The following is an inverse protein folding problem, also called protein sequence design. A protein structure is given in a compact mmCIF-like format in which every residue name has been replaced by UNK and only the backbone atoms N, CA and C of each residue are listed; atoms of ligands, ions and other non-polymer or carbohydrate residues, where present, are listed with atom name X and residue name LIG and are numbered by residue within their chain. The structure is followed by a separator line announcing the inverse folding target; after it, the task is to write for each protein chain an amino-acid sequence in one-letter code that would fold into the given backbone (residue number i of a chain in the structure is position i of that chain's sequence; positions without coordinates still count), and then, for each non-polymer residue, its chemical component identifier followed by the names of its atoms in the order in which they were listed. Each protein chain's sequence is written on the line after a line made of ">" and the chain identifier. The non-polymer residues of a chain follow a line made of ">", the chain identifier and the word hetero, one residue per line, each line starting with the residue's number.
data_IF_557349747011
#
_entry.id   IF_557349747011
#
_cell.length_a   1.000
_cell.length_b   1.000
_cell.length_c   1.000
_cell.angle_alpha   90.00
_cell.angle_beta   90.00
_cell.angle_gamma   90.00
#
_symmetry.space_group_name_H-M   'P 1'
#
loop_
_entity.id
_entity.type
_entity.pdbx_description
1 polymer ?
#
# COMPACT_ATOMS: atom_id res chain seq x y z
N UNK A 1 54.93 47.62 44.01
CA UNK A 1 54.14 48.15 43.01
C UNK A 1 54.69 47.10 41.94
N UNK A 2 54.28 46.06 41.70
CA UNK A 2 54.15 45.27 40.38
C UNK A 2 52.62 44.41 40.60
N UNK A 3 51.75 44.60 39.51
CA UNK A 3 50.84 43.95 39.20
C UNK A 3 50.56 43.02 38.23
N UNK A 4 50.94 41.78 38.79
CA UNK A 4 50.45 40.50 37.90
C UNK A 4 49.16 40.19 37.35
N UNK A 5 49.61 40.55 36.05
CA UNK A 5 47.99 39.66 35.56
C UNK A 5 47.76 38.36 35.30
N UNK A 6 47.58 38.13 36.34
CA UNK A 6 46.57 36.31 36.15
C UNK A 6 45.60 36.27 34.82
N UNK A 7 45.43 35.83 34.23
CA UNK A 7 44.38 35.05 32.96
C UNK A 7 44.39 34.05 33.55
N UNK A 8 43.09 33.61 34.48
CA UNK A 8 42.50 32.40 34.84
C UNK A 8 41.37 32.14 34.33
N UNK A 9 41.37 31.15 33.35
CA UNK A 9 40.78 30.82 32.40
C UNK A 9 39.29 30.52 32.40
N UNK A 10 38.42 30.77 31.17
CA UNK A 10 36.96 30.72 31.41
C UNK A 10 36.65 29.69 30.84
N UNK A 11 36.63 28.45 31.65
CA UNK A 11 35.85 27.07 31.83
C UNK A 11 34.77 26.81 30.74
N UNK A 12 34.83 26.54 29.67
CA UNK A 12 33.69 26.60 28.84
C UNK A 12 32.78 24.82 29.34
N UNK A 13 32.35 24.76 29.72
CA UNK A 13 31.39 23.90 30.25
C UNK A 13 30.41 23.59 29.03
N UNK A 14 31.34 23.02 28.24
CA UNK A 14 30.08 22.41 26.64
C UNK A 14 29.70 21.44 27.11
N UNK A 15 28.38 21.38 27.51
CA UNK A 15 26.95 20.10 28.08
C UNK A 15 26.31 19.77 26.97
N UNK A 16 27.03 19.25 26.34
CA UNK A 16 26.36 18.63 24.93
C UNK A 16 25.42 17.49 25.25
N UNK A 17 24.22 17.85 25.63
CA UNK A 17 23.17 16.95 25.47
C UNK A 17 22.90 16.12 24.49
N UNK A 18 23.46 15.13 24.43
CA UNK A 18 23.06 14.19 23.59
C UNK A 18 21.71 13.50 23.81
N UNK A 19 20.92 14.91 23.78
CA UNK A 19 19.69 14.11 23.28
C UNK A 19 18.87 13.06 22.36
N UNK A 20 19.14 11.89 22.76
CA UNK A 20 18.86 11.19 21.91
C UNK A 20 17.56 10.85 21.79
N UNK A 21 16.58 11.48 20.68
CA UNK A 21 15.65 11.88 20.30
C UNK A 21 15.06 10.10 19.81
N UNK A 22 14.60 9.78 21.13
CA UNK A 22 13.88 8.61 20.74
C UNK A 22 12.84 8.52 20.30
N UNK A 23 13.10 8.36 19.00
CA UNK A 23 11.70 8.42 18.07
C UNK A 23 10.29 7.55 18.31
N UNK A 24 9.62 7.42 19.03
CA UNK A 24 8.84 6.54 19.11
C UNK A 24 8.45 6.32 18.05
N UNK A 25 7.84 5.09 17.11
CA UNK A 25 7.55 4.83 16.20
C UNK A 25 6.18 4.68 16.48
N UNK A 26 5.75 5.90 16.24
CA UNK A 26 3.89 5.95 16.72
C UNK A 26 3.06 5.22 15.85
N UNK A 27 2.54 3.63 15.97
CA UNK A 27 2.25 2.70 15.16
C UNK A 27 -0.11 2.86 15.57
N UNK A 28 -0.68 3.77 14.80
CA UNK A 28 -1.58 3.73 15.22
C UNK A 28 -2.56 2.08 14.21
N UNK A 29 -2.93 1.71 14.88
CA UNK A 29 -3.91 0.64 14.40
C UNK A 29 -5.38 1.20 13.67
N UNK A 30 -5.75 1.05 12.57
CA UNK A 30 -7.30 1.22 12.32
C UNK A 30 -7.89 -0.24 11.77
N UNK A 31 -9.18 -0.08 12.13
CA UNK A 31 -9.80 -1.04 11.81
C UNK A 31 -10.48 -0.90 10.37
N UNK A 32 -10.61 -1.35 9.18
CA UNK A 32 -10.79 -1.57 8.02
C UNK A 32 -11.92 -2.65 7.31
N UNK A 33 -12.79 -2.34 6.80
CA UNK A 33 -13.81 -3.34 6.04
C UNK A 33 -13.27 -3.56 4.58
N UNK A 34 -13.03 -4.98 4.39
CA UNK A 34 -12.09 -5.63 3.16
C UNK A 34 -13.27 -6.25 2.03
N UNK A 35 -13.65 -5.99 1.31
CA UNK A 35 -14.93 -6.32 0.42
C UNK A 35 -13.76 -7.30 -1.02
N UNK A 36 -14.21 -8.12 -0.77
CA UNK A 36 -13.19 -9.18 -1.74
C UNK A 36 -14.48 -10.27 -2.27
N UNK A 37 -14.88 -10.20 -3.34
CA UNK A 37 -15.97 -10.89 -4.36
C UNK A 37 -17.09 -10.28 -3.79
N UNK A 38 -18.14 -11.46 -3.38
CA UNK A 38 -19.24 -11.09 -2.62
C UNK A 38 -19.11 -11.24 -1.17
N UNK A 39 -18.40 -11.21 -0.57
CA UNK A 39 -17.80 -11.28 1.25
C UNK A 39 -17.13 -10.28 1.50
N UNK A 40 -17.46 -10.11 2.80
CA UNK A 40 -17.04 -8.52 3.25
C UNK A 40 -16.70 -9.24 4.38
N UNK A 41 -15.28 -8.92 5.45
CA UNK A 41 -14.97 -8.90 6.37
C UNK A 41 -14.24 -8.10 7.18
N UNK A 42 -13.91 -7.92 8.56
CA UNK A 42 -12.82 -7.10 9.10
C UNK A 42 -11.49 -6.89 8.60
N UNK A 43 -10.65 -6.39 8.83
CA UNK A 43 -9.20 -5.95 8.32
C UNK A 43 -8.57 -5.06 9.17
N UNK A 44 -7.31 -5.43 9.90
CA UNK A 44 -6.63 -3.82 10.08
C UNK A 44 -5.31 -3.54 8.94
N UNK A 45 -5.70 -1.90 9.27
CA UNK A 45 -4.55 -1.31 8.55
C UNK A 45 -3.59 -0.42 9.93
N UNK A 46 -2.52 -0.45 9.76
CA UNK A 46 -1.42 0.04 10.10
C UNK A 46 -0.79 1.35 10.65
N UNK A 47 -1.38 2.80 10.52
CA UNK A 47 -0.72 3.51 9.88
C UNK A 47 1.04 3.94 10.35
N UNK A 48 1.84 3.98 9.84
CA UNK A 48 2.97 4.56 10.43
C UNK A 48 3.67 5.69 10.04
N UNK A 49 3.46 6.66 10.62
CA UNK A 49 4.15 8.14 9.98
C UNK A 49 3.29 8.95 8.79
N UNK A 50 1.87 8.63 8.81
CA UNK A 50 0.90 8.71 8.26
C UNK A 50 0.62 7.45 7.27
N UNK A 51 1.33 6.75 7.01
CA UNK A 51 1.05 6.00 5.79
C UNK A 51 1.09 4.43 5.96
N UNK A 52 -0.12 4.00 5.32
CA UNK A 52 -0.50 2.50 5.40
C UNK A 52 0.03 1.64 5.39
N UNK A 53 -0.23 0.33 6.31
CA UNK A 53 0.58 -0.80 6.17
C UNK A 53 -0.20 -2.18 6.50
N UNK A 54 0.00 -3.25 5.98
CA UNK A 54 -0.55 -4.09 6.50
C UNK A 54 0.68 -4.90 6.86
N UNK A 55 0.17 -5.60 8.18
CA UNK A 55 0.86 -6.99 8.92
C UNK A 55 0.75 -8.02 7.94
N UNK A 56 2.18 -9.16 8.11
CA UNK A 56 1.98 -10.51 7.77
C UNK A 56 0.12 -11.26 7.45
N UNK A 57 -0.26 -11.22 8.77
CA UNK A 57 -1.03 -11.75 8.77
C UNK A 57 -2.21 -11.37 7.81
N UNK A 58 -2.52 -9.83 8.52
CA UNK A 58 -3.67 -9.51 7.02
C UNK A 58 -3.16 -9.94 5.49
N UNK A 59 -2.27 -9.99 4.97
CA UNK A 59 -1.93 -10.10 4.06
C UNK A 59 -2.30 -11.63 3.47
N UNK A 60 -1.95 -12.56 4.53
CA UNK A 60 -1.90 -14.13 4.11
C UNK A 60 -3.62 -14.19 4.20
N UNK A 61 -4.35 -13.28 5.36
CA UNK A 61 -6.14 -13.35 4.81
C UNK A 61 -6.56 -12.93 3.99
N UNK A 62 -6.13 -11.82 3.58
CA UNK A 62 -6.70 -11.01 2.26
C UNK A 62 -6.23 -11.59 1.24
N UNK A 63 -5.15 -11.46 1.09
CA UNK A 63 -4.67 -11.75 -0.13
C UNK A 63 -4.40 -13.50 -0.70
N UNK A 64 -4.72 -14.24 0.37
CA UNK A 64 -3.99 -15.70 0.35
C UNK A 64 -2.96 -16.16 -0.18
N UNK A 65 -1.74 -14.99 0.36
CA UNK A 65 -0.27 -15.46 -0.63
C UNK A 65 0.11 -15.52 0.82
N UNK A 66 1.31 -16.50 0.96
CA UNK A 66 2.15 -16.87 1.95
C UNK A 66 2.85 -15.57 1.93
N UNK A 67 3.70 -15.21 3.33
CA UNK A 67 4.66 -14.05 3.64
C UNK A 67 5.39 -15.02 4.44
N UNK A 68 6.74 -15.14 3.51
CA UNK A 68 8.32 -15.14 4.48
C UNK A 68 9.07 -14.24 4.72
N UNK A 69 9.66 -14.23 6.12
CA UNK A 69 10.84 -13.33 6.16
C UNK A 69 12.11 -13.82 6.21
N UNK A 70 13.07 -13.62 5.43
CA UNK A 70 14.95 -14.42 5.53
C UNK A 70 15.16 -13.34 6.37
N UNK A 71 15.49 -13.64 7.75
CA UNK A 71 16.30 -12.50 8.24
C UNK A 71 17.97 -12.50 8.07
N UNK A 72 18.70 -13.35 7.59
CA UNK A 72 20.16 -13.37 7.25
C UNK A 72 20.56 -12.72 6.15
N UNK A 73 19.23 -13.08 4.96
CA UNK A 73 19.26 -12.02 3.60
C UNK A 73 18.38 -10.41 3.26
N UNK A 74 18.08 -10.67 4.39
CA UNK A 74 16.57 -9.01 4.81
C UNK A 74 15.68 -8.99 3.98
N UNK A 75 15.05 -10.54 3.72
CA UNK A 75 14.41 -10.69 2.21
C UNK A 75 13.26 -11.03 2.70
N UNK A 76 11.73 -10.82 2.04
CA UNK A 76 10.42 -10.70 2.13
C UNK A 76 9.90 -11.36 0.96
N UNK A 77 9.62 -12.67 1.13
CA UNK A 77 8.81 -13.38 -0.41
C UNK A 77 7.62 -13.28 -0.10
N UNK A 78 6.24 -12.57 -0.78
CA UNK A 78 5.26 -12.88 -1.15
C UNK A 78 5.00 -13.78 -2.14
N UNK A 79 4.52 -15.27 -2.10
CA UNK A 79 4.45 -15.72 -3.16
C UNK A 79 5.64 -15.96 -3.50
N UNK A 80 5.84 -16.24 -5.10
CA UNK A 80 6.84 -16.46 -5.39
C UNK A 80 7.74 -15.79 -6.23
N UNK A 81 6.79 -14.85 -6.69
CA UNK A 81 7.23 -13.79 -7.56
C UNK A 81 7.71 -12.37 -7.15
N UNK A 82 7.25 -12.31 -5.94
CA UNK A 82 7.57 -10.59 -5.27
C UNK A 82 8.63 -10.67 -3.98
N UNK A 83 9.04 -10.21 -4.13
CA UNK A 83 10.87 -10.07 -3.04
C UNK A 83 10.64 -8.58 -3.02
N UNK A 84 10.75 -8.25 -1.80
CA UNK A 84 10.84 -6.91 -0.69
C UNK A 84 12.14 -7.21 -0.21
N UNK A 85 12.94 -5.83 -0.02
CA UNK A 85 14.22 -5.74 0.91
C UNK A 85 13.76 -4.85 2.36
N UNK A 86 14.10 -5.52 3.48
CA UNK A 86 13.57 -4.94 4.89
C UNK A 86 14.41 -3.53 4.52
N UNK A 87 13.82 -2.49 5.13
CA UNK A 87 14.38 -0.96 5.30
C UNK A 87 14.75 -0.71 3.79
N UNK A 88 14.20 -1.38 2.85
CA UNK A 88 14.66 -0.50 1.61
C UNK A 88 13.46 -0.46 0.58
N UNK A 89 13.13 0.54 -0.13
CA UNK A 89 12.47 0.69 -0.91
C UNK A 89 12.41 0.47 -2.24
N UNK A 90 13.64 -1.00 -2.68
CA UNK A 90 13.50 -1.41 -3.28
C UNK A 90 12.52 -2.71 -3.48
N UNK A 91 11.87 -3.50 -4.49
CA UNK A 91 11.02 -4.32 -4.78
C UNK A 91 11.58 -5.41 -6.01
N UNK A 92 11.15 -6.53 -6.31
CA UNK A 92 11.23 -7.34 -7.26
C UNK A 92 9.86 -7.82 -7.20
N UNK A 93 9.15 -7.58 -8.35
CA UNK A 93 7.97 -8.08 -8.84
C UNK A 93 7.95 -8.57 -10.01
N UNK A 94 7.73 -10.09 -10.35
CA UNK A 94 7.99 -11.06 -11.85
C UNK A 94 9.70 -10.63 -12.45
N UNK A 95 10.68 -10.68 -11.29
CA UNK A 95 12.20 -10.39 -11.94
C UNK A 95 12.29 -8.85 -12.54
N UNK A 96 11.97 -7.89 -12.21
CA UNK A 96 11.62 -6.50 -12.56
C UNK A 96 11.80 -5.98 -11.22
N UNK A 97 12.59 -5.59 -11.47
CA UNK A 97 13.07 -4.17 -9.65
C UNK A 97 12.47 -2.97 -10.17
N UNK A 98 11.72 -2.69 -9.19
CA UNK A 98 10.73 -1.28 -9.35
C UNK A 98 11.02 -0.81 -7.87
N UNK A 99 10.44 0.51 -7.64
CA UNK A 99 11.00 1.34 -6.62
C UNK A 99 9.93 1.60 -5.68
N UNK A 100 9.16 1.87 -4.25
CA UNK A 100 7.80 2.10 -3.62
C UNK A 100 8.49 3.20 -2.61
N UNK A 101 7.41 4.26 -2.69
CA UNK A 101 7.59 5.26 -1.84
C UNK A 101 8.07 5.03 0.08
N UNK A 102 7.56 3.62 0.05
CA UNK A 102 8.18 3.23 1.60
C UNK A 102 8.50 2.13 1.71
N UNK A 103 9.84 2.01 2.21
CA UNK A 103 10.12 0.52 2.85
C UNK A 103 8.85 -0.59 3.58
N UNK A 104 9.29 -1.60 3.56
CA UNK A 104 8.76 -2.81 4.77
C UNK A 104 9.45 -2.09 5.95
N UNK A 105 9.30 -2.56 7.24
CA UNK A 105 9.59 -2.51 8.32
C UNK A 105 9.16 -3.45 9.32
N UNK A 106 10.11 -3.49 10.04
CA UNK A 106 9.85 -4.66 11.57
C UNK A 106 9.53 -3.38 12.74
N UNK A 107 8.60 -3.19 13.52
CA UNK A 107 8.81 -3.02 14.64
C UNK A 107 7.60 -3.80 15.80
N UNK A 108 8.70 -4.16 16.94
CA UNK A 108 8.38 -5.03 18.03
C UNK A 108 7.65 -6.38 17.31
N UNK A 109 8.80 -6.81 16.60
CA UNK A 109 8.90 -8.40 15.84
C UNK A 109 8.02 -8.46 15.18
N UNK A 110 7.14 -7.79 14.76
CA UNK A 110 6.18 -7.68 13.75
C UNK A 110 6.38 -7.33 12.26
N UNK A 111 6.60 -7.82 11.11
CA UNK A 111 6.71 -7.39 9.67
C UNK A 111 5.75 -6.48 9.70
N UNK A 112 5.70 -5.31 9.05
CA UNK A 112 4.68 -4.56 8.11
C UNK A 112 5.35 -4.17 6.86
N UNK A 113 4.37 -4.47 5.69
CA UNK A 113 4.41 -4.11 4.26
C UNK A 113 3.94 -3.25 3.75
N UNK A 114 4.48 -2.04 3.02
CA UNK A 114 3.29 -0.85 2.78
C UNK A 114 2.58 -1.09 1.83
N UNK A 115 1.20 -0.34 2.18
CA UNK A 115 -0.27 -0.90 1.31
C UNK A 115 0.02 -0.40 0.03
N UNK A 116 0.84 0.55 -0.43
CA UNK A 116 1.36 0.81 -1.51
C UNK A 116 1.76 -0.20 -2.63
N UNK A 117 2.34 -1.28 -2.32
CA UNK A 117 2.53 -2.79 -3.29
C UNK A 117 1.31 -2.90 -3.54
N UNK A 118 0.76 -2.90 -2.71
CA UNK A 118 -1.09 -3.75 -3.07
C UNK A 118 -1.82 -3.33 -4.34
N UNK A 119 -1.40 -1.72 -4.08
CA UNK A 119 -2.37 -0.80 -5.10
C UNK A 119 -1.61 -0.80 -6.60
N UNK A 120 -0.25 -1.23 -6.77
CA UNK A 120 0.12 -1.41 -7.92
C UNK A 120 -0.52 -2.06 -8.87
N UNK A 121 -0.40 -1.97 -10.17
CA UNK A 121 -0.76 -2.32 -11.03
C UNK A 121 0.30 -3.51 -11.37
N UNK A 122 1.35 -3.59 -10.83
CA UNK A 122 2.51 -4.66 -11.43
C UNK A 122 2.02 -5.41 -10.54
N UNK A 123 1.76 -5.25 -8.74
CA UNK A 123 1.15 -6.42 -7.96
C UNK A 123 0.06 -7.00 -8.47
N UNK A 124 -1.11 -6.39 -9.44
CA UNK A 124 -1.80 -7.07 -10.03
C UNK A 124 -2.03 -7.91 -10.82
N UNK A 125 -0.88 -7.58 -11.77
CA UNK A 125 -0.59 -8.62 -13.36
C UNK A 125 -0.09 -9.92 -12.27
N UNK A 126 0.90 -10.02 -11.37
CA UNK A 126 1.50 -10.92 -11.31
C UNK A 126 0.37 -11.86 -9.81
N UNK A 127 -0.48 -11.31 -9.13
CA UNK A 127 -1.17 -11.68 -8.58
C UNK A 127 -2.68 -12.29 -9.22
N UNK A 128 -3.16 -11.37 -10.00
CA UNK A 128 -4.38 -11.47 -10.47
C UNK A 128 -5.06 -11.01 -9.87
N UNK A 129 -5.12 -9.76 -8.93
CA UNK A 129 -5.70 -9.27 -7.81
C UNK A 129 -5.59 -8.23 -7.57
N UNK A 130 -6.75 -6.96 -8.00
CA UNK A 130 -6.51 -5.86 -8.13
C UNK A 130 -7.22 -5.16 -6.68
N UNK A 131 -6.56 -4.51 -6.18
CA UNK A 131 -6.96 -3.71 -5.43
C UNK A 131 -6.86 -2.31 -5.34
N UNK A 132 -8.25 -1.60 -4.73
CA UNK A 132 -8.65 -0.29 -4.41
C UNK A 132 -9.08 -0.01 -2.84
N UNK A 133 -8.12 1.52 -3.18
CA UNK A 133 -8.66 2.18 -1.21
C UNK A 133 -9.58 3.28 -1.56
N UNK A 134 -10.21 2.97 -0.44
CA UNK A 134 -11.49 4.38 -0.21
C UNK A 134 -11.13 4.89 1.02
N UNK A 135 -10.23 6.09 1.28
CA UNK A 135 -9.91 7.31 2.16
C UNK A 135 -11.22 7.36 3.44
N UNK A 136 -12.20 7.58 2.83
CA UNK A 136 -12.87 7.83 3.73
C UNK A 136 -14.09 7.02 4.56
N UNK A 137 -14.06 5.96 3.27
CA UNK A 137 -14.74 4.46 4.35
C UNK A 137 -14.02 3.74 4.73
N UNK A 138 -12.89 3.65 4.85
CA UNK A 138 -11.91 3.03 5.27
C UNK A 138 -11.79 1.58 4.54
N UNK A 139 -12.44 1.63 3.55
CA UNK A 139 -12.87 0.50 2.67
C UNK A 139 -11.49 -0.42 1.89
N UNK A 140 -11.10 -1.21 1.62
CA UNK A 140 -10.15 -1.80 0.98
C UNK A 140 -11.03 -3.30 0.07
N UNK A 141 -10.69 -2.83 -1.40
CA UNK A 141 -11.81 -3.52 -2.27
C UNK A 141 -10.92 -4.18 -3.21
N UNK A 142 -11.32 -5.48 -2.78
CA UNK A 142 -10.10 -6.91 -3.96
C UNK A 142 -11.02 -7.27 -4.92
N UNK A 143 -10.87 -7.36 -6.29
CA UNK A 143 -11.50 -8.10 -6.75
C UNK A 143 -10.40 -8.48 -8.37
N UNK A 144 -10.75 -9.76 -8.57
CA UNK A 144 -9.97 -10.48 -9.97
C UNK A 144 -9.67 -9.40 -11.20
N UNK A 145 -8.15 -9.12 -11.20
CA UNK A 145 -7.99 -8.58 -12.16
C UNK A 145 -8.44 -9.46 -13.39
N UNK A 146 -9.56 -8.54 -14.09
CA UNK A 146 -10.52 -9.00 -15.29
C UNK A 146 -9.36 -8.90 -16.44
N UNK A 147 -9.16 -9.85 -17.57
CA UNK A 147 -9.00 -9.58 -18.97
C UNK A 147 -10.67 -9.28 -18.99
N UNK A 148 -11.24 -8.31 -19.67
CA UNK A 148 -12.76 -7.99 -20.14
C UNK A 148 -12.73 -9.51 -20.83
N UNK A 149 -14.50 -10.26 -20.53
CA UNK A 149 -14.62 -11.69 -21.29
C UNK A 149 -15.02 -11.10 -22.66
N UNK A 150 -15.58 -10.02 -22.99
CA UNK A 150 -15.58 -9.13 -24.28
C UNK A 150 -16.18 -7.63 -24.03
N UNK A 151 -16.40 -6.86 -25.21
CA UNK A 151 -16.44 -5.15 -25.10
C UNK A 151 -17.79 -5.19 -26.64
N UNK A 152 -19.06 -5.25 -26.36
CA UNK A 152 -19.92 -5.35 -27.44
C UNK A 152 -20.23 -3.39 -27.47
N UNK A 153 -20.23 -3.06 -28.63
CA UNK A 153 -20.32 -1.64 -28.94
C UNK A 153 -21.72 -1.69 -30.24
N UNK A 154 -22.77 -0.85 -29.83
CA UNK A 154 -24.34 -0.71 -30.51
C UNK A 154 -24.23 1.00 -30.61
N UNK A 155 -24.55 1.26 -32.06
CA UNK A 155 -24.65 2.11 -32.34
C UNK A 155 -26.34 2.21 -33.02
N UNK A 156 -26.97 3.33 -32.10
CA UNK A 156 -28.08 3.54 -32.30
C UNK A 156 -28.64 5.23 -32.82
N UNK A 157 -29.53 5.54 -33.64
CA UNK A 157 -29.30 6.92 -34.51
C UNK A 157 -29.17 7.88 -32.92
N UNK A 158 -29.87 7.77 -31.65
CA UNK A 158 -30.36 8.64 -30.91
C UNK A 158 -28.82 8.34 -29.91
N UNK A 159 -28.46 7.26 -29.78
CA UNK A 159 -27.25 7.69 -28.64
C UNK A 159 -25.89 5.87 -29.24
N UNK A 160 -24.84 5.84 -28.41
CA UNK A 160 -23.86 5.03 -28.76
C UNK A 160 -24.12 4.27 -27.19
N UNK A 161 -23.83 2.59 -27.37
CA UNK A 161 -23.48 2.20 -25.97
C UNK A 161 -22.62 0.92 -26.29
N UNK A 162 -22.24 1.00 -24.77
CA UNK A 162 -21.00 0.25 -24.80
C UNK A 162 -21.61 -0.43 -23.84
N UNK A 163 -21.29 -1.69 -23.57
CA UNK A 163 -21.72 -3.11 -22.67
C UNK A 163 -20.19 -3.80 -22.38
N UNK A 164 -19.55 -4.16 -21.37
CA UNK A 164 -18.21 -4.31 -20.48
C UNK A 164 -18.88 -5.49 -19.87
N UNK A 165 -18.66 -6.42 -19.77
CA UNK A 165 -18.64 -8.16 -18.95
C UNK A 165 -17.37 -8.17 -18.39
N UNK A 166 -17.57 -7.84 -17.18
CA UNK A 166 -16.64 -8.47 -16.66
C UNK A 166 -17.21 -9.53 -15.53
N UNK A 167 -16.18 -10.94 -15.19
CA UNK A 167 -16.34 -11.75 -13.97
C UNK A 167 -16.78 -11.27 -12.78
N UNK A 168 -16.92 -10.32 -12.68
CA UNK A 168 -17.21 -9.30 -11.50
C UNK A 168 -18.37 -9.03 -11.48
N UNK A 169 -19.19 -8.34 -12.92
CA UNK A 169 -20.19 -7.75 -13.10
C UNK A 169 -20.40 -6.85 -14.49
N UNK A 170 -21.73 -6.73 -15.03
CA UNK A 170 -21.89 -6.17 -16.01
C UNK A 170 -21.60 -4.74 -16.53
N UNK A 171 -21.59 -4.10 -16.86
CA UNK A 171 -21.42 -2.68 -17.02
C UNK A 171 -21.90 -1.92 -18.29
N UNK A 172 -23.04 -0.97 -18.21
CA UNK A 172 -23.29 -0.32 -19.23
C UNK A 172 -23.20 0.95 -19.24
N UNK A 173 -22.79 1.31 -20.67
CA UNK A 173 -22.56 2.96 -20.67
C UNK A 173 -23.36 3.12 -22.18
N UNK A 174 -23.61 4.47 -21.63
CA UNK A 174 -24.32 4.99 -23.02
C UNK A 174 -24.05 6.28 -23.23
N UNK A 175 -23.73 6.85 -24.30
CA UNK A 175 -23.77 8.42 -24.65
C UNK A 175 -24.57 9.00 -25.52
N UNK A 176 -25.26 9.76 -25.30
CA UNK A 176 -26.10 10.28 -26.59
C UNK A 176 -24.76 11.87 -26.57
N UNK A 177 -25.38 12.93 -27.37
CA UNK A 177 -24.49 13.36 -28.21
C UNK A 177 -24.20 15.01 -27.29
N UNK A 178 -23.38 15.34 -26.44
CA UNK A 178 -22.80 15.78 -25.82
C UNK A 178 -22.67 16.05 -24.13
N UNK A 179 -24.05 15.02 -23.70
CA UNK A 179 -24.19 14.34 -22.52
C UNK A 179 -24.13 13.07 -21.76
N UNK A 180 -23.13 13.57 -20.71
CA UNK A 180 -22.72 11.60 -20.34
C UNK A 180 -23.79 11.36 -19.40
N UNK A 181 -24.47 10.07 -19.25
CA UNK A 181 -25.41 9.66 -18.42
C UNK A 181 -24.75 8.36 -17.70
N UNK A 182 -25.36 8.42 -16.98
CA UNK A 182 -24.70 7.33 -15.81
C UNK A 182 -24.12 5.55 -16.28
N UNK A 183 -23.53 5.41 -15.27
CA UNK A 183 -23.30 3.91 -14.92
C UNK A 183 -24.18 3.29 -14.10
N UNK A 184 -24.72 2.11 -14.47
CA UNK A 184 -25.94 1.32 -13.88
C UNK A 184 -25.22 -0.19 -13.76
N UNK A 185 -25.51 -0.64 -12.40
CA UNK A 185 -24.90 -1.64 -12.03
C UNK A 185 -26.28 -2.87 -12.44
N UNK A 186 -25.90 -3.59 -13.12
CA UNK A 186 -27.51 -4.68 -12.79
C UNK A 186 -26.92 -5.93 -12.14
#
# INVERSE_FOLDING_TARGET
>A
MNIRKEKTGMIWISLIFFLSISYSFDVKKIDITVKKNSHQFKANLFLIKGMGYLRKEEIENIYSLNVRFDKGSKRIFLGEDIILFLNSNSVIINGERKSLRKSPKIIKDRLYIPLELFLTNAFSKVTNLRTVWNYSEKLLTIFKEGRYDFIKFYSFPEFDRFYFSFSTGNYLYSKKEGNLIEVGFK
#
